data_IF_008214764487
#
_entry.id   IF_008214764487
#
_cell.length_a   1.000
_cell.length_b   1.000
_cell.length_c   1.000
_cell.angle_alpha   90.00
_cell.angle_beta   90.00
_cell.angle_gamma   90.00
#
_symmetry.space_group_name_H-M   'P 1'
#
loop_
_entity.id
_entity.type
_entity.pdbx_description
1 polymer ?
#
# COMPACT_ATOMS: atom_id res chain seq x y z
N UNK A 1 -0.84 39.03 -59.63
CA UNK A 1 -0.14 38.19 -59.28
C UNK A 1 -0.11 37.48 -57.85
N UNK A 2 -0.68 36.62 -57.58
CA UNK A 2 -1.10 36.16 -56.13
C UNK A 2 0.15 36.16 -54.80
N UNK A 3 0.16 35.53 -53.80
CA UNK A 3 0.79 35.44 -52.60
C UNK A 3 1.39 36.33 -51.36
N UNK A 4 1.30 36.57 -50.52
CA UNK A 4 0.83 34.90 -49.24
C UNK A 4 0.76 35.69 -48.18
N UNK A 5 -0.05 35.80 -47.42
CA UNK A 5 -0.04 36.07 -45.94
C UNK A 5 0.79 35.34 -45.14
N UNK A 6 1.71 35.47 -43.64
CA UNK A 6 1.50 35.22 -42.75
C UNK A 6 1.51 36.02 -41.56
N UNK A 7 0.63 35.81 -41.31
CA UNK A 7 -0.14 35.99 -39.49
C UNK A 7 0.44 35.17 -38.71
N UNK A 8 1.43 35.81 -37.93
CA UNK A 8 1.84 35.42 -36.27
C UNK A 8 0.76 34.95 -35.66
N UNK A 9 0.65 34.09 -35.70
CA UNK A 9 -0.41 32.68 -34.73
C UNK A 9 0.65 33.03 -33.03
N UNK A 10 0.10 33.73 -32.11
CA UNK A 10 0.42 32.81 -31.08
C UNK A 10 -0.57 32.22 -30.49
N UNK A 11 0.49 30.91 -30.08
CA UNK A 11 0.39 29.79 -29.23
C UNK A 11 -0.18 30.25 -27.87
N UNK A 12 -1.57 29.74 -27.94
CA UNK A 12 -2.59 30.00 -26.50
C UNK A 12 -2.66 28.83 -26.17
N UNK A 13 -1.59 28.11 -25.12
CA UNK A 13 -1.38 27.15 -24.25
C UNK A 13 -2.26 26.56 -23.11
N UNK A 14 -3.28 27.50 -23.75
CA UNK A 14 -4.41 26.71 -22.12
C UNK A 14 -5.62 25.82 -22.79
N UNK A 15 -5.32 24.89 -23.34
CA UNK A 15 -5.91 23.75 -23.26
C UNK A 15 -5.58 22.14 -23.21
N UNK A 16 -4.55 22.68 -21.79
CA UNK A 16 -3.95 20.80 -21.80
C UNK A 16 -4.82 20.18 -20.32
N UNK A 17 -5.46 21.27 -20.06
CA UNK A 17 -6.12 20.80 -18.77
C UNK A 17 -7.93 20.79 -18.56
N UNK A 18 -8.60 20.02 -19.92
CA UNK A 18 -9.63 19.91 -19.80
C UNK A 18 -9.88 17.87 -19.43
N UNK A 19 -10.17 17.75 -18.46
CA UNK A 19 -10.65 16.66 -18.23
C UNK A 19 -12.23 16.25 -18.26
N UNK A 20 -12.41 16.23 -19.50
CA UNK A 20 -13.88 15.73 -20.23
C UNK A 20 -14.19 14.29 -19.24
N UNK A 21 -14.79 14.81 -18.25
CA UNK A 21 -15.62 13.55 -17.16
C UNK A 21 -16.77 13.22 -18.44
N UNK A 22 -16.23 12.15 -19.42
CA UNK A 22 -17.32 11.42 -20.15
C UNK A 22 -17.63 10.02 -18.89
N UNK A 23 -18.98 10.21 -18.96
CA UNK A 23 -20.12 9.39 -18.38
C UNK A 23 -19.32 8.18 -19.17
N UNK A 24 -18.79 7.19 -18.51
CA UNK A 24 -18.69 5.83 -19.12
C UNK A 24 -20.19 5.12 -18.88
N UNK A 25 -20.46 5.05 -20.10
CA UNK A 25 -21.72 3.78 -20.15
C UNK A 25 -21.66 2.98 -19.87
N UNK A 26 -21.63 2.28 -18.58
CA UNK A 26 -21.44 0.64 -17.73
C UNK A 26 -22.46 0.04 -18.82
N UNK A 27 -21.72 -0.42 -19.78
CA UNK A 27 -22.24 -1.65 -20.67
C UNK A 27 -21.72 -2.56 -19.59
N UNK A 28 -22.50 -3.53 -18.79
CA UNK A 28 -22.77 -3.85 -17.74
C UNK A 28 -22.18 -5.90 -19.35
N UNK A 29 -20.97 -6.16 -19.31
CA UNK A 29 -20.67 -7.18 -19.86
C UNK A 29 -20.23 -7.91 -18.31
N UNK A 30 -20.89 -8.60 -17.78
CA UNK A 30 -21.20 -9.71 -16.74
C UNK A 30 -20.35 -10.48 -17.17
N UNK A 31 -19.79 -11.18 -18.21
CA UNK A 31 -18.97 -12.04 -18.48
C UNK A 31 -17.21 -11.64 -18.14
N UNK A 32 -16.88 -10.79 -18.74
CA UNK A 32 -15.84 -10.16 -17.22
C UNK A 32 -15.69 -10.15 -16.13
N UNK A 33 -16.93 -9.76 -15.33
CA UNK A 33 -16.75 -10.14 -13.64
C UNK A 33 -16.07 -11.11 -13.18
N UNK A 34 -14.81 -10.80 -12.39
CA UNK A 34 -13.74 -11.69 -11.88
C UNK A 34 -12.28 -12.16 -12.92
N UNK A 35 -12.15 -11.62 -13.75
CA UNK A 35 -11.00 -10.93 -14.69
C UNK A 35 -10.36 -10.01 -13.97
N UNK A 36 -8.69 -9.85 -14.40
CA UNK A 36 -7.79 -8.90 -13.83
C UNK A 36 -8.07 -7.51 -14.55
N UNK A 37 -8.37 -6.92 -13.62
CA UNK A 37 -9.33 -5.55 -14.12
C UNK A 37 -10.71 -5.28 -14.23
N UNK A 38 -11.17 -6.27 -13.73
CA UNK A 38 -12.91 -6.11 -13.44
C UNK A 38 -13.48 -6.37 -12.22
N UNK A 39 -14.62 -5.79 -12.41
CA UNK A 39 -15.63 -6.30 -11.08
C UNK A 39 -15.00 -7.39 -10.42
N UNK A 40 -14.42 -7.87 -8.93
CA UNK A 40 -14.89 -9.15 -8.63
C UNK A 40 -15.66 -9.88 -7.70
N UNK A 41 -16.32 -10.64 -7.62
CA UNK A 41 -17.67 -11.04 -7.02
C UNK A 41 -16.40 -12.33 -5.69
N UNK A 42 -17.24 -12.32 -4.88
CA UNK A 42 -16.97 -12.63 -3.88
C UNK A 42 -17.64 -13.89 -3.15
N UNK A 43 -18.15 -14.61 -2.39
CA UNK A 43 -19.17 -15.50 -1.84
C UNK A 43 -18.88 -15.83 -0.21
N UNK A 44 -19.99 -15.03 0.30
CA UNK A 44 -19.79 -14.76 1.65
C UNK A 44 -19.46 -16.10 2.39
N UNK A 45 -18.69 -16.51 3.50
CA UNK A 45 -18.52 -17.56 4.30
C UNK A 45 -18.51 -18.71 3.50
N UNK A 46 -17.65 -18.99 2.09
CA UNK A 46 -17.56 -19.97 1.29
C UNK A 46 -15.95 -19.64 0.69
N UNK A 47 -15.07 -19.67 1.97
CA UNK A 47 -13.72 -19.53 1.22
C UNK A 47 -13.29 -20.84 0.04
N UNK A 48 -13.44 -21.97 0.76
CA UNK A 48 -12.82 -23.22 0.10
C UNK A 48 -14.19 -23.46 -1.05
N UNK A 49 -15.01 -22.94 -1.58
CA UNK A 49 -15.36 -22.90 -3.17
C UNK A 49 -14.33 -22.87 -4.07
N UNK A 50 -14.53 -23.19 -5.07
CA UNK A 50 -13.54 -23.76 -6.39
C UNK A 50 -13.87 -22.35 -6.97
N UNK A 51 -15.03 -21.89 -6.69
CA UNK A 51 -14.78 -20.26 -7.49
C UNK A 51 -13.72 -18.95 -6.84
N UNK A 52 -13.78 -19.61 -5.48
CA UNK A 52 -12.54 -18.69 -4.75
C UNK A 52 -11.16 -18.74 -4.86
N UNK A 53 -11.04 -20.59 -4.66
CA UNK A 53 -9.59 -20.75 -4.59
C UNK A 53 -8.64 -20.69 -6.30
N UNK A 54 -9.83 -20.45 -7.43
CA UNK A 54 -9.30 -19.76 -8.30
C UNK A 54 -8.99 -18.72 -8.83
N UNK A 55 -9.50 -17.72 -7.77
CA UNK A 55 -9.62 -16.26 -8.14
C UNK A 55 -7.82 -15.87 -7.26
N UNK A 56 -6.97 -16.27 -6.61
CA UNK A 56 -6.28 -16.27 -5.79
C UNK A 56 -5.79 -15.36 -5.17
N UNK A 57 -6.77 -14.69 -4.41
CA UNK A 57 -6.24 -13.59 -3.10
C UNK A 57 -5.11 -13.77 -2.76
N UNK A 58 -4.75 -12.46 -2.71
CA UNK A 58 -3.89 -12.42 -1.78
C UNK A 58 -3.84 -12.30 -0.21
N UNK A 59 -3.04 -12.58 0.48
CA UNK A 59 -3.51 -13.18 1.94
C UNK A 59 -3.55 -11.60 2.67
N UNK A 60 -4.12 -11.35 3.82
CA UNK A 60 -4.50 -10.53 4.76
C UNK A 60 -2.61 -9.75 5.69
N UNK A 61 -1.56 -10.23 5.24
CA UNK A 61 -0.33 -10.04 5.70
C UNK A 61 0.08 -8.91 5.34
N UNK A 62 0.21 -8.06 6.46
CA UNK A 62 0.55 -6.36 6.08
C UNK A 62 1.86 -6.55 6.42
N UNK A 63 2.90 -6.08 5.36
CA UNK A 63 4.50 -6.00 5.71
C UNK A 63 4.81 -4.80 4.96
N UNK A 64 5.48 -3.70 5.85
CA UNK A 64 5.58 -2.49 5.95
C UNK A 64 6.97 -2.45 5.93
N UNK A 65 8.08 -3.49 5.82
CA UNK A 65 9.68 -3.75 5.84
C UNK A 65 9.92 -3.54 4.40
N UNK A 66 11.28 -2.75 4.47
CA UNK A 66 11.66 -3.04 3.41
C UNK A 66 12.49 -3.77 2.61
N UNK A 67 13.29 -4.36 3.46
CA UNK A 67 14.50 -5.27 3.97
C UNK A 67 14.18 -7.02 4.16
N UNK A 68 14.66 -7.79 3.40
CA UNK A 68 14.39 -9.23 4.23
C UNK A 68 16.20 -8.74 4.60
N UNK A 69 16.64 -10.06 5.96
CA UNK A 69 17.81 -10.69 6.65
C UNK A 69 18.77 -10.31 5.35
N UNK A 70 18.60 -11.24 4.14
CA UNK A 70 19.50 -11.38 3.37
C UNK A 70 19.57 -10.16 2.43
N UNK A 71 18.51 -9.70 2.42
CA UNK A 71 18.42 -8.62 1.24
C UNK A 71 19.13 -7.28 1.66
N UNK A 72 18.92 -7.18 3.41
CA UNK A 72 19.29 -5.45 3.22
C UNK A 72 20.89 -5.23 3.42
N UNK A 73 21.57 -6.34 3.32
CA UNK A 73 22.86 -5.07 3.09
C UNK A 73 23.08 -4.83 1.46
N UNK A 74 22.99 -5.56 0.71
CA UNK A 74 22.98 -5.43 -0.97
C UNK A 74 22.41 -4.46 -1.24
N UNK A 75 20.61 -4.05 -0.95
CA UNK A 75 19.87 -3.32 -1.39
C UNK A 75 19.99 -1.97 -0.92
N UNK A 76 20.21 -2.37 0.76
CA UNK A 76 21.02 -0.44 1.44
C UNK A 76 22.36 0.38 1.18
N UNK A 77 23.17 -0.84 0.57
CA UNK A 77 24.48 -0.16 -0.04
C UNK A 77 24.18 0.30 -1.12
N UNK A 78 22.98 -0.23 -2.10
CA UNK A 78 23.14 0.40 -3.40
C UNK A 78 21.83 1.43 -3.28
N UNK A 79 20.80 1.67 -1.85
CA UNK A 79 20.72 3.21 -2.10
C UNK A 79 21.26 4.16 -1.54
N UNK A 80 22.86 3.49 -0.77
CA UNK A 80 23.23 4.50 -0.16
C UNK A 80 24.03 4.80 -1.54
N UNK A 81 24.59 4.17 -2.27
CA UNK A 81 25.32 5.31 -3.40
C UNK A 81 24.37 5.47 -4.51
N UNK A 82 23.60 5.47 -4.45
CA UNK A 82 22.22 6.06 -5.33
C UNK A 82 22.22 7.29 -5.02
N UNK A 83 22.65 8.12 -4.10
CA UNK A 83 22.74 9.39 -3.95
C UNK A 83 23.83 9.81 -4.13
N UNK A 84 23.89 11.33 -4.90
CA UNK A 84 24.72 12.02 -6.01
C UNK A 84 25.92 12.27 -4.70
N UNK A 85 25.58 12.54 -3.44
CA UNK A 85 26.99 13.00 -2.95
C UNK A 85 28.11 11.81 -2.12
N UNK A 86 27.51 10.64 -2.06
CA UNK A 86 27.75 9.26 -1.79
C UNK A 86 28.54 8.82 -2.70
N UNK A 87 27.65 8.81 -4.36
CA UNK A 87 28.54 8.45 -5.28
C UNK A 87 29.60 9.46 -5.62
N UNK A 88 29.34 10.46 -5.18
CA UNK A 88 30.59 11.47 -5.74
C UNK A 88 31.86 10.98 -4.90
N UNK A 89 32.05 10.92 -3.69
CA UNK A 89 32.86 10.72 -2.63
C UNK A 89 33.09 8.99 -2.67
N UNK A 90 32.39 7.92 -3.60
CA UNK A 90 33.06 6.81 -3.58
C UNK A 90 33.57 6.81 -5.07
N UNK A 91 33.68 7.58 -6.13
CA UNK A 91 34.67 8.07 -6.98
C UNK A 91 35.92 8.66 -6.54
N UNK A 92 35.66 9.89 -5.61
CA UNK A 92 36.89 10.40 -5.24
C UNK A 92 37.68 9.16 -4.60
N UNK A 93 37.21 8.48 -4.08
CA UNK A 93 37.59 7.46 -2.99
C UNK A 93 38.24 6.07 -4.15
N UNK A 94 37.87 5.96 -5.11
CA UNK A 94 38.40 5.08 -5.95
C UNK A 94 39.57 6.03 -6.13
N UNK A 95 39.68 6.88 -7.27
CA UNK A 95 40.56 7.84 -7.31
C UNK A 95 41.99 7.91 -6.61
N UNK A 96 42.08 7.82 -5.40
CA UNK A 96 42.88 8.23 -4.16
C UNK A 96 43.20 6.61 -4.13
N UNK A 97 43.28 5.53 -4.71
CA UNK A 97 44.18 4.04 -4.84
C UNK A 97 44.87 4.57 -5.65
N UNK A 98 44.87 5.79 -6.64
CA UNK A 98 45.77 5.91 -7.93
C UNK A 98 46.91 6.98 -7.46
N UNK A 99 48.16 6.59 -7.87
CA UNK A 99 49.21 7.42 -7.53
C UNK A 99 49.14 8.68 -7.40
N UNK A 100 48.07 9.40 -9.04
CA UNK A 100 48.05 10.95 -9.32
C UNK A 100 47.04 11.41 -8.00
N UNK A 101 46.24 11.02 -6.89
CA UNK A 101 45.96 11.70 -5.70
C UNK A 101 46.98 11.68 -5.17
N UNK A 102 46.70 13.64 -5.10
CA UNK A 102 47.39 13.94 -3.50
C UNK A 102 47.01 13.91 -2.44
N UNK A 103 45.86 13.51 -1.74
CA UNK A 103 45.40 12.52 -1.19
C UNK A 103 45.23 11.23 -0.75
N UNK A 104 45.63 10.80 0.25
CA UNK A 104 45.82 9.34 0.95
C UNK A 104 44.03 8.70 0.68
N UNK A 105 44.34 7.31 0.22
CA UNK A 105 43.09 6.34 0.51
C UNK A 105 42.47 6.11 1.43
N UNK A 106 43.02 6.05 2.62
CA UNK A 106 42.38 5.97 4.14
C UNK A 106 41.26 7.33 4.50
N UNK A 107 42.21 8.36 4.08
CA UNK A 107 41.45 9.92 4.26
C UNK A 107 40.39 10.24 3.35
N UNK A 108 40.05 9.78 2.25
CA UNK A 108 39.25 9.69 1.41
C UNK A 108 38.12 8.81 1.77
N UNK A 109 38.38 7.43 1.93
CA UNK A 109 37.51 6.20 2.48
C UNK A 109 37.05 5.88 4.08
N UNK A 110 38.03 6.86 4.73
CA UNK A 110 37.38 6.38 6.37
C UNK A 110 36.28 7.30 6.20
N UNK A 111 35.70 8.74 6.18
CA UNK A 111 34.78 9.48 6.11
C UNK A 111 33.41 8.57 5.45
N UNK A 112 33.71 8.04 4.16
CA UNK A 112 32.10 7.46 3.63
C UNK A 112 32.09 6.38 4.47
N UNK A 113 33.50 5.30 4.19
CA UNK A 113 32.70 4.00 5.40
C UNK A 113 32.25 4.26 6.77
N UNK A 114 32.68 5.46 7.22
CA UNK A 114 31.66 5.66 8.76
C UNK A 114 30.70 6.40 8.66
N UNK A 115 30.05 7.41 7.46
CA UNK A 115 29.14 7.63 7.08
C UNK A 115 27.65 6.73 6.47
N UNK A 116 28.72 5.83 5.76
CA UNK A 116 27.47 4.84 5.02
C UNK A 116 27.38 3.58 6.52
N UNK A 117 28.19 3.76 7.22
CA UNK A 117 28.27 2.69 8.48
C UNK A 117 26.65 2.76 9.26
N UNK A 118 26.90 4.13 10.03
CA UNK A 118 25.93 4.94 10.84
C UNK A 118 24.60 5.17 9.88
N UNK A 119 24.86 5.30 8.80
CA UNK A 119 23.12 5.86 8.06
C UNK A 119 23.03 3.79 7.78
N UNK A 120 23.26 2.67 7.59
CA UNK A 120 22.71 1.51 7.18
C UNK A 120 22.10 1.31 8.60
N UNK A 121 23.38 1.45 9.76
CA UNK A 121 22.55 1.02 11.37
C UNK A 121 21.03 1.67 11.55
N UNK A 122 21.28 3.28 11.40
CA UNK A 122 20.27 3.45 11.49
C UNK A 122 19.09 3.21 10.59
N UNK A 123 19.02 2.35 9.47
CA UNK A 123 18.30 2.07 8.59
C UNK A 123 17.95 0.65 8.93
N UNK A 124 18.36 -0.29 9.24
CA UNK A 124 18.81 -1.26 9.81
C UNK A 124 17.67 -1.47 11.58
N UNK A 125 18.10 -0.49 11.94
CA UNK A 125 17.14 -0.23 13.33
C UNK A 125 15.71 0.21 13.28
N UNK A 126 15.05 1.21 12.17
CA UNK A 126 14.17 1.64 11.74
C UNK A 126 13.48 0.53 11.12
N UNK A 127 13.66 -0.22 10.30
CA UNK A 127 13.39 -1.47 9.18
C UNK A 127 13.01 -2.65 10.05
N UNK A 128 13.95 -2.57 11.59
CA UNK A 128 13.43 -3.84 12.77
C UNK A 128 12.08 -3.48 13.60
N UNK A 129 11.95 -1.79 13.75
CA UNK A 129 11.10 -1.41 14.51
C UNK A 129 9.70 -1.52 13.44
N UNK A 130 10.00 -1.11 12.59
CA UNK A 130 8.66 -1.34 11.20
C UNK A 130 8.17 -3.13 11.50
N UNK A 131 9.64 -4.00 11.52
CA UNK A 131 9.00 -5.57 11.58
C UNK A 131 8.22 -5.52 13.08
N UNK A 132 8.68 -4.95 13.98
CA UNK A 132 7.91 -5.50 15.31
C UNK A 132 6.18 -4.76 15.23
N UNK A 133 6.05 -3.74 14.47
CA UNK A 133 4.88 -3.26 14.39
C UNK A 133 4.09 -4.15 13.49
N UNK A 134 4.49 -4.82 12.20
CA UNK A 134 4.19 -5.69 11.18
C UNK A 134 3.12 -6.78 12.27
N UNK A 135 4.29 -7.51 13.20
CA UNK A 135 4.14 -8.55 14.13
C UNK A 135 3.13 -8.38 14.71
N UNK A 136 3.09 -6.79 15.03
CA UNK A 136 1.59 -6.49 16.53
C UNK A 136 0.48 -6.58 15.58
N UNK A 137 0.86 -6.18 14.54
CA UNK A 137 -0.85 -6.01 13.54
C UNK A 137 -1.28 -7.05 12.78
N UNK A 138 -0.54 -8.16 12.54
CA UNK A 138 -0.89 -8.94 12.10
C UNK A 138 -1.37 -10.15 12.73
N UNK A 139 -0.93 -10.58 14.30
CA UNK A 139 -1.40 -11.15 15.17
C UNK A 139 -2.66 -10.52 16.08
N UNK A 140 -3.30 -9.16 15.82
CA UNK A 140 -4.59 -8.66 15.87
C UNK A 140 -5.59 -9.88 15.99
N UNK A 141 -6.66 -9.64 16.87
CA UNK A 141 -7.65 -10.88 16.52
C UNK A 141 -8.98 -10.36 16.37
N UNK A 142 -9.85 -10.53 15.49
CA UNK A 142 -10.87 -10.70 15.39
C UNK A 142 -11.69 -11.23 15.39
N UNK A 143 -13.40 -11.42 15.62
CA UNK A 143 -14.37 -12.39 15.71
C UNK A 143 -14.63 -12.55 13.89
N UNK A 144 -14.22 -14.10 13.78
CA UNK A 144 -14.76 -14.49 12.40
C UNK A 144 -15.79 -15.88 12.84
N UNK A 145 -17.06 -15.53 11.82
CA UNK A 145 -17.79 -16.62 11.64
C UNK A 145 -17.78 -17.99 11.14
N UNK A 146 -18.02 -19.07 11.72
CA UNK A 146 -17.61 -20.25 11.80
C UNK A 146 -18.84 -21.64 11.19
N UNK A 147 -19.93 -20.68 11.05
CA UNK A 147 -21.12 -21.26 10.84
C UNK A 147 -21.66 -21.30 12.16
N UNK A 148 -23.05 -21.88 12.14
CA UNK A 148 -24.05 -22.41 12.44
C UNK A 148 -23.96 -21.02 13.91
N UNK A 149 -24.06 -19.49 13.32
CA UNK A 149 -23.92 -18.23 14.08
C UNK A 149 -22.92 -18.62 14.78
N UNK A 150 -22.06 -19.21 14.91
CA UNK A 150 -20.70 -18.85 15.93
C UNK A 150 -20.00 -17.90 15.54
N UNK A 151 -19.06 -17.07 16.79
CA UNK A 151 -18.25 -16.79 15.69
C UNK A 151 -16.73 -17.32 16.69
N UNK A 152 -15.81 -17.33 16.07
CA UNK A 152 -14.36 -17.52 16.90
C UNK A 152 -13.52 -16.66 16.36
N UNK A 153 -12.72 -16.03 17.60
CA UNK A 153 -11.20 -15.73 17.40
C UNK A 153 -10.38 -15.94 16.63
N UNK A 154 -9.90 -15.58 15.85
CA UNK A 154 -8.19 -15.41 14.74
C UNK A 154 -7.89 -14.08 14.72
N UNK A 155 -6.56 -14.70 14.33
CA UNK A 155 -5.54 -13.78 13.80
C UNK A 155 -5.80 -13.05 12.76
N UNK A 156 -5.48 -11.47 11.99
CA UNK A 156 -5.92 -10.81 11.24
C UNK A 156 -4.84 -11.40 9.82
N UNK A 157 -3.92 -11.67 10.08
CA UNK A 157 -3.25 -12.59 9.04
C UNK A 157 -3.68 -13.87 8.39
N UNK A 158 -5.06 -14.64 9.07
CA UNK A 158 -5.17 -15.83 8.74
C UNK A 158 -6.82 -15.01 7.91
N UNK A 159 -7.21 -13.71 8.01
CA UNK A 159 -8.38 -13.79 7.45
C UNK A 159 -8.30 -13.90 5.73
N UNK A 160 -9.53 -14.19 5.12
CA UNK A 160 -9.03 -14.61 3.96
C UNK A 160 -10.52 -13.98 3.16
N UNK A 161 -10.34 -13.35 2.05
CA UNK A 161 -11.65 -12.90 0.90
C UNK A 161 -12.77 -14.01 1.19
N UNK A 162 -14.15 -13.18 1.62
CA UNK A 162 -15.41 -13.75 1.87
C UNK A 162 -15.68 -13.88 3.63
N UNK A 163 -14.66 -14.20 4.06
CA UNK A 163 -15.19 -14.22 5.43
C UNK A 163 -15.63 -13.14 6.27
N UNK A 164 -16.94 -13.45 6.87
CA UNK A 164 -17.66 -12.36 7.87
C UNK A 164 -17.16 -12.47 8.77
N UNK A 165 -17.05 -10.84 9.37
CA UNK A 165 -16.40 -10.36 10.43
C UNK A 165 -17.24 -9.74 11.69
N UNK A 166 -16.95 -10.28 12.73
CA UNK A 166 -17.74 -8.98 13.69
C UNK A 166 -16.45 -7.96 14.68
N UNK A 167 -16.87 -7.16 14.18
CA UNK A 167 -16.00 -5.81 14.96
C UNK A 167 -16.25 -5.25 16.19
N UNK A 168 -16.14 -5.32 17.04
CA UNK A 168 -16.90 -4.56 18.54
C UNK A 168 -16.47 -2.94 18.69
N UNK A 169 -17.15 -2.28 19.69
CA UNK A 169 -16.61 -1.19 19.43
C UNK A 169 -15.35 -0.77 19.89
N UNK A 170 -14.89 0.68 19.35
CA UNK A 170 -13.06 0.49 19.74
C UNK A 170 -12.59 -0.07 18.98
N UNK A 171 -12.48 -1.12 18.37
CA UNK A 171 -11.16 -1.58 17.87
C UNK A 171 -11.41 -1.43 16.27
N UNK A 172 -9.89 -1.88 15.93
CA UNK A 172 -9.83 -1.25 14.44
C UNK A 172 -10.12 -2.27 13.59
N UNK A 173 -10.40 -1.63 12.24
CA UNK A 173 -10.81 -2.69 10.74
C UNK A 173 -9.36 -3.80 10.80
N UNK A 174 -9.56 -5.12 10.53
CA UNK A 174 -8.95 -5.97 10.24
C UNK A 174 -8.47 -6.11 8.67
N UNK A 175 -9.55 -5.10 7.94
CA UNK A 175 -8.90 -5.18 6.12
C UNK A 175 -10.11 -3.81 5.95
N UNK A 176 -10.55 -4.11 4.69
CA UNK A 176 -11.46 -3.32 3.73
C UNK A 176 -13.01 -4.34 4.03
N UNK A 177 -13.70 -3.92 4.81
CA UNK A 177 -15.33 -4.43 4.81
C UNK A 177 -16.31 -3.87 4.00
N UNK A 178 -17.13 -4.99 3.70
CA UNK A 178 -18.19 -4.54 3.49
C UNK A 178 -19.92 -4.76 4.62
N UNK A 179 -20.17 -3.69 5.60
CA UNK A 179 -21.04 -3.50 6.47
C UNK A 179 -22.71 -3.92 5.93
N UNK A 180 -22.43 -5.25 6.73
CA UNK A 180 -24.12 -5.65 6.43
C UNK A 180 -25.07 -5.78 7.37
N UNK A 181 -24.69 -5.14 9.08
CA UNK A 181 -25.23 -5.46 10.16
C UNK A 181 -24.34 -4.12 11.07
N UNK A 182 -25.55 -3.72 11.85
CA UNK A 182 -25.05 -3.20 12.78
C UNK A 182 -26.08 -3.51 13.94
N UNK A 183 -24.95 -3.21 15.22
CA UNK A 183 -26.27 -2.80 16.56
C UNK A 183 -27.03 -2.02 16.68
N UNK A 184 -27.14 -1.34 15.79
CA UNK A 184 -27.65 0.33 15.94
C UNK A 184 -28.91 0.11 15.10
N UNK A 185 -29.97 1.05 15.29
CA UNK A 185 -31.52 0.94 14.67
C UNK A 185 -30.46 1.39 12.67
N UNK A 186 -31.36 0.69 11.75
CA UNK A 186 -31.21 0.87 10.24
C UNK A 186 -29.85 0.82 10.04
N UNK A 187 -29.31 -0.16 10.53
CA UNK A 187 -27.89 -0.89 10.44
C UNK A 187 -27.13 0.14 10.23
N UNK A 188 -26.73 1.68 10.76
CA UNK A 188 -26.00 2.42 10.79
C UNK A 188 -24.85 1.46 11.83
N UNK A 189 -23.44 2.60 11.01
CA UNK A 189 -22.18 2.43 12.31
C UNK A 189 -21.28 3.49 12.08
N UNK A 190 -20.61 4.15 13.09
CA UNK A 190 -19.59 5.76 13.19
C UNK A 190 -18.09 4.93 13.46
N UNK A 191 -18.00 5.85 12.14
CA UNK A 191 -16.39 5.25 11.58
C UNK A 191 -15.80 6.48 11.92
N UNK A 192 -14.31 6.25 13.21
CA UNK A 192 -13.30 7.07 12.72
C UNK A 192 -11.92 6.92 12.07
N UNK A 193 -12.17 8.13 11.15
CA UNK A 193 -10.58 8.22 10.36
C UNK A 193 -9.65 8.92 10.73
N UNK A 194 -9.75 9.07 11.36
CA UNK A 194 -8.25 10.38 12.48
C UNK A 194 -6.89 9.31 11.59
N UNK A 195 -7.10 8.19 11.70
CA UNK A 195 -5.75 7.38 11.37
C UNK A 195 -5.80 7.28 9.78
N UNK A 196 -6.18 7.91 8.63
CA UNK A 196 -6.14 8.05 7.46
C UNK A 196 -6.64 9.01 6.80
N UNK A 197 -7.18 10.05 7.10
CA UNK A 197 -7.07 11.10 7.01
C UNK A 197 -7.35 12.89 7.72
N UNK A 198 -6.51 12.41 9.14
CA UNK A 198 -6.51 13.21 9.97
C UNK A 198 -7.87 14.00 10.92
N UNK A 199 -9.07 13.52 10.12
CA UNK A 199 -10.41 13.99 10.36
C UNK A 199 -10.92 13.13 11.93
N UNK A 200 -10.88 13.91 12.89
CA UNK A 200 -12.05 13.64 13.95
C UNK A 200 -13.20 13.47 14.21
N UNK A 201 -13.86 13.90 12.96
CA UNK A 201 -15.15 13.65 12.95
C UNK A 201 -15.83 11.93 12.68
N UNK A 202 -16.90 11.67 13.31
CA UNK A 202 -17.32 10.31 13.37
C UNK A 202 -17.73 10.34 11.87
N UNK A 203 -17.50 9.58 10.69
CA UNK A 203 -18.31 9.24 9.15
C UNK A 203 -19.53 7.96 9.76
N UNK A 204 -20.56 8.07 9.18
CA UNK A 204 -21.88 7.73 9.17
C UNK A 204 -21.42 6.49 7.69
N UNK A 205 -21.19 5.37 8.45
CA UNK A 205 -21.72 4.20 7.15
C UNK A 205 -23.32 3.25 7.54
N UNK A 206 -23.63 3.11 6.47
CA UNK A 206 -24.98 2.39 6.20
C UNK A 206 -24.95 1.32 6.04
N UNK A 207 -25.37 -0.15 6.56
CA UNK A 207 -25.17 -1.21 5.91
C UNK A 207 -26.25 -1.42 4.98
N UNK A 208 -25.99 -2.49 4.27
CA UNK A 208 -27.21 -3.30 3.29
C UNK A 208 -28.38 -3.02 3.67
N UNK A 209 -29.39 -2.75 3.24
CA UNK A 209 -30.71 -3.08 3.01
C UNK A 209 -31.46 -4.34 2.67
N UNK A 210 -31.85 -4.90 3.73
CA UNK A 210 -32.31 -5.89 3.06
C UNK A 210 -33.99 -5.70 2.55
N UNK A 211 -34.41 -5.96 1.58
CA UNK A 211 -36.00 -5.67 1.08
C UNK A 211 -36.64 -6.66 1.90
N UNK A 212 -37.82 -5.81 2.44
CA UNK A 212 -38.91 -7.27 3.23
C UNK A 212 -39.14 -8.32 2.20
N UNK A 213 -38.94 -9.14 2.56
CA UNK A 213 -39.47 -10.60 1.16
C UNK A 213 -40.63 -10.85 1.42
#
# INVERSE_FOLDING_TARGET
>A
MAGGGRRRRRLHLSRIYSYTCGKSSFQEDHSNIGGPGFSRVVYCNEPDSPAAERRNYAGNYVRSTKYTVASFFPKSLFEQFRRVANFYFLVTGMLSLTDFSPYGAVSALLPLALVITVTMVKDGIEDWHRKQQDIEVNNRKVKVHDGDGIFRRDEWRNLRVGDVVRVEKDEFFPADLLLLSSSYEDSICYVETMNLDGETNLKVKQGVEVPPG
#
